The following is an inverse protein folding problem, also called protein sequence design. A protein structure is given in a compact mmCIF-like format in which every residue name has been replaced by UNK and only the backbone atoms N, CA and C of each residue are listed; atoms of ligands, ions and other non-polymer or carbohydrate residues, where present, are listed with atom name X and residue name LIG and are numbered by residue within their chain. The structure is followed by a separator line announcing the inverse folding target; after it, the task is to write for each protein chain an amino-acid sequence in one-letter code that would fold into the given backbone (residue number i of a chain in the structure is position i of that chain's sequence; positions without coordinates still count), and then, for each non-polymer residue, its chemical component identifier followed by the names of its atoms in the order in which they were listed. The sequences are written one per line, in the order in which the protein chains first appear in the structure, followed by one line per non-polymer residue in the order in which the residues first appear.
data_IF_067612124902
#
_entry.id   IF_067612124902
#
_cell.length_a   1.000
_cell.length_b   1.000
_cell.length_c   1.000
_cell.angle_alpha   90.00
_cell.angle_beta   90.00
_cell.angle_gamma   90.00
#
_symmetry.space_group_name_H-M   'P 1'
#
loop_
_entity.id
_entity.type
_entity.pdbx_description
1 polymer ?
#
# COMPACT_ATOMS: atom_id res chain seq x y z
N UNK A 1 -35.85 24.66 -3.25
CA UNK A 1 -34.37 24.19 -2.34
C UNK A 1 -33.51 24.56 -3.49
N UNK A 2 -32.61 25.28 -2.67
CA UNK A 2 -31.42 25.84 -3.95
C UNK A 2 -30.36 24.61 -3.94
N UNK A 3 -29.83 24.38 -4.84
CA UNK A 3 -28.81 23.43 -5.32
C UNK A 3 -27.26 24.03 -4.93
N UNK A 4 -27.09 24.33 -3.54
CA UNK A 4 -25.94 24.95 -3.60
C UNK A 4 -24.10 24.35 -4.29
N UNK A 5 -24.40 24.33 -6.18
CA UNK A 5 -22.99 23.85 -7.32
C UNK A 5 -21.64 24.55 -6.04
N UNK A 6 -21.13 23.80 -5.46
CA UNK A 6 -19.73 23.77 -5.03
C UNK A 6 -19.03 24.09 -6.10
N UNK A 7 -18.70 24.95 -7.00
CA UNK A 7 -17.37 25.44 -8.13
C UNK A 7 -15.86 24.89 -7.15
N UNK A 8 -15.26 23.98 -7.33
CA UNK A 8 -13.90 23.68 -6.40
C UNK A 8 -12.78 24.61 -7.40
N UNK A 9 -12.99 24.72 -8.58
CA UNK A 9 -11.98 25.37 -9.58
C UNK A 9 -11.39 27.01 -8.98
N UNK A 10 -12.05 27.65 -7.98
CA UNK A 10 -11.43 28.84 -7.59
C UNK A 10 -10.55 29.14 -6.62
N UNK A 11 -9.89 27.96 -5.74
CA UNK A 11 -8.96 27.98 -4.66
C UNK A 11 -7.30 27.63 -5.39
N UNK A 12 -6.91 28.77 -6.47
CA UNK A 12 -5.13 28.59 -6.43
C UNK A 12 -4.48 30.38 -6.00
N UNK A 13 -5.58 30.89 -5.44
CA UNK A 13 -4.70 31.97 -5.15
C UNK A 13 -3.95 31.99 -3.72
N UNK A 14 -3.08 31.49 -3.75
CA UNK A 14 -1.71 30.96 -2.84
C UNK A 14 -1.22 32.45 -2.37
N UNK A 15 -1.07 33.24 -1.61
CA UNK A 15 -0.68 34.07 -0.72
C UNK A 15 0.96 33.71 -0.64
N UNK A 16 1.57 33.94 -1.50
CA UNK A 16 2.92 33.65 -1.67
C UNK A 16 3.67 34.43 -0.05
N UNK A 17 2.83 34.70 0.64
CA UNK A 17 3.67 35.75 1.91
C UNK A 17 4.14 34.91 2.91
N UNK A 18 4.08 33.61 2.84
CA UNK A 18 4.45 32.76 4.33
C UNK A 18 5.48 31.30 3.16
N UNK A 19 6.39 31.86 3.26
CA UNK A 19 7.52 30.95 2.74
C UNK A 19 7.69 29.60 3.10
N UNK A 20 7.04 28.30 2.82
CA UNK A 20 7.21 27.45 2.67
C UNK A 20 8.03 27.28 1.33
N UNK A 21 9.49 27.58 1.80
CA UNK A 21 10.54 26.93 0.53
C UNK A 21 11.18 25.99 0.76
N UNK A 22 10.24 24.68 1.22
CA UNK A 22 10.11 23.27 0.81
C UNK A 22 11.42 22.95 -0.44
N UNK A 23 12.77 23.08 0.24
CA UNK A 23 13.43 22.31 -0.64
C UNK A 23 13.46 21.31 -1.98
N UNK A 24 13.18 21.26 -3.09
CA UNK A 24 12.97 20.62 -3.69
C UNK A 24 12.96 19.12 -3.83
N UNK A 25 14.76 19.23 -3.27
CA UNK A 25 14.91 17.84 -2.82
C UNK A 25 14.15 17.45 -1.62
N UNK A 26 14.03 17.96 -0.77
CA UNK A 26 13.19 17.93 0.70
C UNK A 26 11.62 17.28 -0.08
N UNK A 27 11.05 17.75 -1.22
CA UNK A 27 9.96 17.47 -1.24
C UNK A 27 10.06 15.80 -2.36
N UNK A 28 10.97 16.06 -3.21
CA UNK A 28 11.43 14.93 -4.13
C UNK A 28 11.58 13.11 -2.52
N UNK A 29 12.58 13.30 -1.73
CA UNK A 29 13.19 12.39 -1.18
C UNK A 29 11.24 11.90 0.21
N UNK A 30 10.67 13.05 0.52
CA UNK A 30 9.24 12.61 0.88
C UNK A 30 8.65 11.92 -0.08
N UNK A 31 8.22 12.63 -1.39
CA UNK A 31 7.21 11.57 -2.40
C UNK A 31 7.92 10.30 -2.29
N UNK A 32 9.39 9.93 -2.41
CA UNK A 32 10.02 8.62 -2.26
C UNK A 32 9.91 7.93 -1.20
N UNK A 33 10.01 8.27 -0.04
CA UNK A 33 9.32 7.63 1.25
C UNK A 33 7.68 7.09 1.26
N UNK A 34 6.85 8.20 0.71
CA UNK A 34 5.86 7.70 0.70
C UNK A 34 5.11 6.79 -0.35
N UNK A 35 5.67 6.96 -1.31
CA UNK A 35 5.19 6.29 -2.82
C UNK A 35 5.95 4.64 -2.90
N UNK A 36 7.22 5.34 -2.74
CA UNK A 36 8.04 3.83 -2.09
C UNK A 36 8.49 3.23 -0.28
N UNK A 37 7.59 3.87 0.55
CA UNK A 37 7.41 3.50 1.30
C UNK A 37 7.05 1.64 1.93
N UNK A 38 8.07 0.75 2.06
CA UNK A 38 8.02 -0.82 2.59
C UNK A 38 7.21 -0.87 3.64
N UNK A 39 6.93 0.12 4.45
CA UNK A 39 5.71 -0.28 5.36
C UNK A 39 4.37 -0.30 5.30
N UNK A 40 3.55 -0.93 6.30
CA UNK A 40 2.52 -1.36 6.23
C UNK A 40 1.61 -0.98 7.31
N UNK A 41 0.28 -0.96 7.66
CA UNK A 41 -0.69 -0.56 8.72
C UNK A 41 -0.50 -2.20 9.48
N UNK A 42 0.22 -2.47 10.29
CA UNK A 42 -0.65 -3.85 11.01
C UNK A 42 -1.71 -4.44 11.42
N UNK A 43 -2.76 -3.10 10.91
CA UNK A 43 -4.25 -3.90 11.05
C UNK A 43 -4.64 -4.91 10.28
N UNK A 44 -4.25 -4.88 9.13
CA UNK A 44 -4.33 -5.73 7.86
C UNK A 44 -3.00 -6.45 7.21
N UNK A 45 -2.92 -6.82 6.63
CA UNK A 45 -1.65 -7.35 5.20
C UNK A 45 -1.79 -6.68 4.42
N UNK A 46 -1.22 -6.93 3.25
CA UNK A 46 -0.66 -6.45 1.85
C UNK A 46 -0.37 -7.48 0.97
N UNK A 47 -1.38 -8.04 0.00
CA UNK A 47 -0.80 -9.02 -0.82
C UNK A 47 -0.80 -8.35 -2.32
N UNK A 48 0.16 -8.61 -3.39
CA UNK A 48 0.34 -7.38 -4.54
C UNK A 48 0.08 -9.38 -5.53
N UNK A 49 -0.89 -9.23 -6.54
CA UNK A 49 -0.88 -9.84 -7.52
C UNK A 49 -0.39 -9.47 -9.00
N UNK A 50 -0.25 -10.68 -9.70
CA UNK A 50 -0.34 -10.28 -10.92
C UNK A 50 -1.67 -10.27 -11.76
N UNK A 51 -1.95 -8.95 -12.42
CA UNK A 51 -3.07 -9.01 -12.85
C UNK A 51 -3.38 -9.61 -13.78
N UNK A 52 -2.65 -10.64 -14.75
CA UNK A 52 -2.95 -11.59 -15.85
C UNK A 52 -3.03 -13.00 -15.48
N UNK A 53 -2.69 -13.38 -14.44
CA UNK A 53 -2.45 -14.58 -14.04
C UNK A 53 -2.76 -14.97 -12.10
N UNK A 54 -3.40 -13.90 -11.76
CA UNK A 54 -3.68 -13.88 -10.16
C UNK A 54 -2.42 -14.55 -9.38
N UNK A 55 -1.31 -14.61 -9.86
CA UNK A 55 -0.21 -15.10 -9.27
C UNK A 55 0.39 -14.23 -8.13
N UNK A 56 0.01 -14.62 -6.94
CA UNK A 56 1.10 -13.73 -5.61
C UNK A 56 2.31 -13.26 -6.23
N UNK A 57 2.64 -11.60 -6.74
CA UNK A 57 4.19 -11.19 -6.67
C UNK A 57 4.83 -10.62 -5.19
N UNK A 58 4.21 -10.63 -4.06
CA UNK A 58 5.09 -10.66 -3.29
C UNK A 58 3.62 -10.54 -1.80
N UNK A 59 3.48 -10.41 -0.57
CA UNK A 59 2.85 -10.65 0.65
C UNK A 59 3.81 -9.77 1.59
N UNK A 60 3.13 -8.84 2.49
CA UNK A 60 3.50 -8.71 3.78
C UNK A 60 3.89 -9.32 5.25
N UNK A 61 4.84 -9.61 5.65
CA UNK A 61 5.11 -10.35 6.56
C UNK A 61 4.27 -11.20 7.75
N UNK A 62 3.29 -10.36 8.16
CA UNK A 62 2.01 -10.63 8.44
C UNK A 62 0.88 -11.68 8.00
N UNK A 63 1.02 -11.58 6.83
CA UNK A 63 0.01 -12.04 5.82
C UNK A 63 -0.37 -13.61 6.15
N UNK A 64 0.40 -14.07 6.16
CA UNK A 64 0.18 -15.71 7.15
C UNK A 64 -0.28 -15.86 7.96
N UNK A 65 0.12 -15.45 9.02
CA UNK A 65 -0.64 -15.54 10.52
C UNK A 65 -1.83 -14.69 10.84
N UNK A 66 -1.94 -13.60 9.93
CA UNK A 66 -3.85 -12.48 9.75
C UNK A 66 -4.35 -13.96 8.38
N UNK A 67 -4.02 -14.33 8.20
CA UNK A 67 -4.89 -15.04 6.95
C UNK A 67 -5.09 -16.46 7.66
N UNK A 68 -4.28 -17.03 9.22
CA UNK A 68 -4.06 -18.39 9.74
C UNK A 68 -3.96 -19.07 8.44
N UNK A 69 -2.66 -18.75 7.57
CA UNK A 69 -1.94 -19.61 6.43
C UNK A 69 -0.88 -20.54 7.03
N UNK A 70 -0.39 -19.93 8.55
CA UNK A 70 0.56 -20.72 9.39
C UNK A 70 0.15 -22.17 9.53
N UNK A 71 1.13 -23.12 9.37
CA UNK A 71 1.06 -24.75 9.30
C UNK A 71 0.46 -25.14 10.42
N UNK A 72 -0.40 -25.00 10.75
CA UNK A 72 -0.91 -25.77 12.25
C UNK A 72 -1.07 -27.00 12.57
N UNK A 73 -0.05 -27.74 11.82
CA UNK A 73 0.15 -29.35 12.34
C UNK A 73 2.14 -29.29 11.98
N UNK A 74 2.37 -30.88 12.66
CA UNK A 74 4.38 -31.16 12.48
C UNK A 74 4.13 -30.96 11.01
N UNK A 75 5.55 -30.30 10.72
CA UNK A 75 6.16 -30.40 9.27
C UNK A 75 6.00 -31.57 8.65
N UNK A 76 5.20 -31.85 7.81
CA UNK A 76 4.86 -32.62 6.66
C UNK A 76 5.79 -31.89 5.58
N UNK A 77 6.68 -33.42 4.84
CA UNK A 77 7.70 -32.86 3.56
C UNK A 77 6.85 -32.55 2.61
N UNK A 78 5.61 -32.67 2.24
CA UNK A 78 4.53 -32.30 0.80
C UNK A 78 3.93 -31.26 1.39
N UNK A 79 4.06 -30.66 2.66
CA UNK A 79 3.35 -29.35 2.69
C UNK A 79 3.60 -27.96 1.88
N UNK A 80 2.54 -27.86 0.75
CA UNK A 80 2.81 -27.00 -0.03
C UNK A 80 2.65 -25.40 0.73
N UNK A 81 3.35 -24.43 0.81
CA UNK A 81 3.50 -23.24 1.37
C UNK A 81 2.20 -22.85 1.06
N UNK A 82 0.95 -22.53 2.00
CA UNK A 82 -0.62 -22.02 1.70
C UNK A 82 -0.14 -20.66 0.98
N UNK A 83 0.68 -19.49 1.21
CA UNK A 83 1.01 -18.43 0.22
C UNK A 83 2.67 -18.27 -0.12
N UNK A 84 2.98 -18.27 -1.03
CA UNK A 84 4.08 -18.62 -1.97
C UNK A 84 3.84 -17.41 -3.04
N UNK A 85 5.00 -17.17 -3.78
CA UNK A 85 5.39 -16.56 -5.10
C UNK A 85 4.05 -17.46 -6.01
N UNK A 86 3.69 -17.15 -6.78
CA UNK A 86 3.10 -17.50 -8.30
C UNK A 86 1.68 -18.33 -7.60
N UNK A 87 1.30 -18.12 -5.92
CA UNK A 87 0.12 -19.01 -5.38
C UNK A 87 -1.16 -18.00 -6.28
N UNK A 88 -2.20 -18.67 -6.51
CA UNK A 88 -3.14 -18.41 -7.15
C UNK A 88 -4.07 -17.05 -6.06
N UNK A 89 -5.11 -16.39 -6.26
CA UNK A 89 -5.49 -15.39 -5.55
C UNK A 89 -7.27 -15.65 -5.68
#
# INVERSE_FOLDING_TARGET
MSERLVNYSSSTDFNVSTSITSDPTTISAYLQKTQRGSLIQSFGCLIAADEKTFGVLTYSDNALELLNLAPHVVPNIEQREALAFGTDI
#
